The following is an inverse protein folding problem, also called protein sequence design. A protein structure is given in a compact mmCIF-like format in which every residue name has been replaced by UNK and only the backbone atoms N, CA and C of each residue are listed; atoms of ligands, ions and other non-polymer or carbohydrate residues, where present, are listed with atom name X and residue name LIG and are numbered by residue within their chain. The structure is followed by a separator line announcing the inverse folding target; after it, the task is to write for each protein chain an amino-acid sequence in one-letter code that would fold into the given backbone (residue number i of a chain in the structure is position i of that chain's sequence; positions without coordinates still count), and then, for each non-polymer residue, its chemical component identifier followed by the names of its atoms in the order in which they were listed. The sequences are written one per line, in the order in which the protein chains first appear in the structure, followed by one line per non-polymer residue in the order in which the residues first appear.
data_IF_526441983553
#
_entry.id   IF_526441983553
#
_cell.length_a   1.000
_cell.length_b   1.000
_cell.length_c   1.000
_cell.angle_alpha   90.00
_cell.angle_beta   90.00
_cell.angle_gamma   90.00
#
_symmetry.space_group_name_H-M   'P 1'
#
loop_
_entity.id
_entity.type
_entity.pdbx_description
1 polymer ?
#
# COMPACT_ATOMS: atom_id res chain seq x y z
N UNK A 1 46.65 -37.20 -6.12
CA UNK A 1 44.99 -37.78 -6.54
C UNK A 1 44.26 -37.25 -5.49
N UNK A 2 44.83 -37.97 -3.81
CA UNK A 2 44.24 -37.16 -2.91
C UNK A 2 43.69 -35.60 -2.28
N UNK A 3 44.75 -35.21 -2.03
CA UNK A 3 44.36 -33.38 -1.99
C UNK A 3 43.57 -32.63 -2.82
N UNK A 4 43.47 -33.09 -4.07
CA UNK A 4 42.87 -31.97 -5.46
C UNK A 4 40.82 -32.88 -5.19
N UNK A 5 41.15 -34.41 -4.33
CA UNK A 5 39.65 -34.82 -4.33
C UNK A 5 38.98 -34.06 -2.69
N UNK A 6 39.99 -33.17 -1.79
CA UNK A 6 39.54 -32.63 -0.94
C UNK A 6 39.05 -31.18 -1.42
N UNK A 7 39.40 -30.65 -1.96
CA UNK A 7 40.05 -29.45 -2.47
C UNK A 7 38.48 -29.21 -3.31
N UNK A 8 38.07 -30.07 -4.07
CA UNK A 8 37.04 -30.35 -5.15
C UNK A 8 35.72 -30.77 -3.86
N UNK A 9 35.69 -31.57 -3.03
CA UNK A 9 34.91 -31.65 -2.11
C UNK A 9 34.40 -30.01 -0.96
N UNK A 10 35.59 -29.33 -0.90
CA UNK A 10 35.23 -28.01 -0.37
C UNK A 10 34.33 -27.40 -1.21
N UNK A 11 35.03 -26.74 -2.28
CA UNK A 11 34.52 -26.34 -3.54
C UNK A 11 32.66 -26.35 -3.23
N UNK A 12 32.47 -27.31 -3.60
CA UNK A 12 31.60 -27.82 -3.76
C UNK A 12 29.83 -27.64 -2.33
N UNK A 13 30.80 -27.67 -1.19
CA UNK A 13 29.94 -27.58 0.25
C UNK A 13 30.05 -25.43 -0.23
N UNK A 14 30.22 -24.78 -0.69
CA UNK A 14 30.56 -22.97 -0.98
C UNK A 14 29.58 -22.96 -1.86
N UNK A 15 28.71 -23.55 -2.95
CA UNK A 15 27.69 -23.76 -4.06
C UNK A 15 26.38 -23.15 -3.60
N UNK A 16 25.90 -24.28 -1.69
CA UNK A 16 24.78 -23.42 -1.31
C UNK A 16 24.27 -22.10 -0.72
N UNK A 17 25.28 -21.25 -0.76
CA UNK A 17 24.55 -20.31 -0.09
C UNK A 17 23.92 -19.16 -1.13
N UNK A 18 23.82 -19.43 -1.96
CA UNK A 18 23.48 -18.44 -3.10
C UNK A 18 21.51 -18.47 -3.42
N UNK A 19 21.01 -19.02 -2.79
CA UNK A 19 19.13 -18.67 -3.25
C UNK A 19 18.78 -18.57 -1.24
N UNK A 20 18.37 -17.32 -1.44
CA UNK A 20 17.74 -16.11 -0.51
C UNK A 20 17.23 -14.53 -1.38
N UNK A 21 16.93 -15.02 -2.44
CA UNK A 21 16.15 -13.77 -2.83
C UNK A 21 14.57 -14.35 -2.48
N UNK A 22 14.69 -13.77 -1.21
CA UNK A 22 13.14 -14.04 -0.69
C UNK A 22 12.65 -13.35 0.20
N UNK A 23 13.07 -11.91 0.00
CA UNK A 23 12.55 -10.78 1.28
C UNK A 23 13.40 -9.35 0.95
N UNK A 24 13.02 -8.63 0.16
CA UNK A 24 13.03 -7.07 0.24
C UNK A 24 12.85 -6.42 -1.23
N UNK A 25 11.48 -6.85 -1.52
CA UNK A 25 10.60 -5.70 -2.45
C UNK A 25 9.31 -5.75 -1.47
N UNK A 26 9.53 -5.17 -0.51
CA UNK A 26 8.19 -4.36 0.64
C UNK A 26 8.84 -3.15 1.53
N UNK A 27 9.71 -2.38 0.57
CA UNK A 27 10.33 -0.65 1.01
C UNK A 27 9.07 -0.31 1.27
N UNK A 28 8.65 0.11 2.51
CA UNK A 28 7.34 0.69 3.00
C UNK A 28 8.00 2.14 2.53
N UNK A 29 8.04 2.75 1.64
CA UNK A 29 8.45 3.93 0.93
C UNK A 29 7.39 5.03 2.36
N UNK A 30 8.52 4.98 3.09
CA UNK A 30 7.79 6.38 3.76
C UNK A 30 8.65 7.63 3.56
N UNK A 31 8.37 8.27 2.48
CA UNK A 31 9.09 8.94 1.43
C UNK A 31 8.09 10.41 2.85
N UNK A 32 8.68 10.80 3.87
CA UNK A 32 8.74 12.32 4.58
C UNK A 32 10.25 12.75 4.00
N UNK A 33 10.29 13.08 2.48
CA UNK A 33 10.68 15.00 2.43
C UNK A 33 10.25 15.00 0.76
N UNK A 34 9.39 15.62 0.58
CA UNK A 34 9.40 16.57 -1.04
C UNK A 34 8.18 16.26 -2.11
N UNK A 35 6.68 15.95 -1.67
CA UNK A 35 5.69 15.54 -2.21
C UNK A 35 4.58 16.81 -1.45
N UNK A 36 5.09 17.50 -1.19
CA UNK A 36 3.96 18.73 -0.81
C UNK A 36 2.82 19.13 -1.41
N UNK A 37 3.00 18.57 -2.64
CA UNK A 37 1.86 19.47 -3.48
C UNK A 37 1.08 18.11 -4.49
N UNK A 38 1.00 17.28 -3.83
CA UNK A 38 0.23 15.95 -4.02
C UNK A 38 -0.05 14.97 -3.27
N UNK A 39 -0.25 15.80 -1.99
CA UNK A 39 -1.07 14.83 -0.72
C UNK A 39 -2.45 14.79 -0.90
N UNK A 40 -2.85 13.25 -0.97
CA UNK A 40 -3.98 13.37 -0.28
C UNK A 40 -4.53 13.34 0.81
N UNK A 41 -5.53 14.09 1.57
CA UNK A 41 -5.84 14.14 2.54
C UNK A 41 -7.00 13.31 2.80
N UNK A 42 -7.10 12.85 3.86
CA UNK A 42 -8.09 11.75 4.54
C UNK A 42 -8.39 12.07 6.09
N UNK A 43 -10.18 12.25 6.15
CA UNK A 43 -10.61 12.98 7.46
C UNK A 43 -12.19 12.52 7.20
N UNK A 44 -12.53 12.15 8.70
CA UNK A 44 -11.70 12.45 9.97
C UNK A 44 -11.12 11.15 9.98
N UNK A 45 -9.67 10.79 10.83
CA UNK A 45 -9.19 9.81 10.72
C UNK A 45 -8.85 10.24 12.36
N UNK A 46 -9.46 9.65 13.55
CA UNK A 46 -10.32 8.06 13.00
C UNK A 46 -11.31 8.13 12.74
N UNK A 47 -11.59 7.58 11.96
CA UNK A 47 -13.24 7.15 11.08
C UNK A 47 -14.35 6.36 11.99
N UNK A 48 -15.48 7.53 11.96
CA UNK A 48 -16.67 6.32 12.49
C UNK A 48 -17.75 5.84 11.62
N UNK A 49 -18.37 6.68 10.90
CA UNK A 49 -19.75 6.45 9.34
C UNK A 49 -18.53 6.52 8.42
N UNK A 50 -18.23 7.51 8.25
CA UNK A 50 -17.48 7.92 6.81
C UNK A 50 -16.29 8.57 6.97
N UNK A 51 -15.33 8.32 5.93
CA UNK A 51 -13.86 8.51 5.73
C UNK A 51 -14.38 9.44 4.43
N UNK A 52 -14.14 10.79 4.21
CA UNK A 52 -13.72 11.60 3.06
C UNK A 52 -12.29 11.43 2.62
N UNK A 53 -12.45 11.45 1.14
CA UNK A 53 -10.81 11.44 0.46
C UNK A 53 -10.79 12.67 -0.31
N UNK A 54 -9.80 13.44 -0.12
CA UNK A 54 -9.26 14.80 -0.56
C UNK A 54 -8.19 14.17 -1.37
N UNK A 55 -8.86 14.54 -2.92
CA UNK A 55 -7.73 14.26 -4.29
C UNK A 55 -7.22 16.13 -4.09
N UNK A 56 -5.87 15.93 -4.41
CA UNK A 56 -4.85 17.21 -4.97
C UNK A 56 -5.46 17.64 -6.24
N UNK A 57 -6.24 16.81 -7.47
CA UNK A 57 -6.66 17.41 -8.40
C UNK A 57 -7.78 16.93 -9.33
N UNK A 58 -8.54 17.75 -9.77
CA UNK A 58 -9.78 17.51 -10.00
C UNK A 58 -10.24 16.15 -10.52
N UNK A 59 -10.09 14.88 -10.24
CA UNK A 59 -10.55 13.60 -11.19
C UNK A 59 -10.89 12.33 -9.97
N UNK A 60 -11.37 13.00 -9.67
CA UNK A 60 -12.55 11.63 -8.85
C UNK A 60 -12.96 11.23 -9.12
N UNK A 61 -13.75 11.03 -10.48
CA UNK A 61 -14.33 10.11 -10.90
C UNK A 61 -13.53 8.94 -11.74
N UNK A 62 -12.47 9.33 -12.04
CA UNK A 62 -11.40 8.14 -12.70
C UNK A 62 -10.34 8.07 -11.82
N UNK A 63 -9.75 8.34 -10.30
CA UNK A 63 -9.83 7.48 -9.73
C UNK A 63 -10.19 5.89 -9.08
N UNK A 64 -9.25 4.87 -9.40
CA UNK A 64 -9.32 3.76 -8.66
C UNK A 64 -8.98 4.00 -7.24
N UNK A 65 -10.42 4.00 -5.98
CA UNK A 65 -9.91 3.55 -4.47
C UNK A 65 -10.45 2.15 -4.29
N UNK A 66 -9.09 1.89 -3.61
CA UNK A 66 -9.39 0.31 -3.05
C UNK A 66 -9.13 0.31 -1.76
N UNK A 67 -10.34 -0.11 -0.73
CA UNK A 67 -9.62 -0.17 0.73
C UNK A 67 -9.59 -1.53 1.04
N UNK A 68 -8.21 -2.04 1.92
CA UNK A 68 -7.51 -3.00 2.52
C UNK A 68 -7.59 -3.31 4.19
N UNK A 69 -8.21 -4.16 4.29
CA UNK A 69 -7.96 -4.82 6.09
C UNK A 69 -6.05 -4.68 6.07
N UNK A 70 -5.78 -4.96 7.66
CA UNK A 70 -4.30 -5.01 7.50
C UNK A 70 -4.01 -5.58 7.24
N UNK A 71 -4.68 -7.19 6.91
CA UNK A 71 -3.57 -8.49 6.51
C UNK A 71 -3.91 -8.18 5.03
N UNK A 72 -4.21 -7.11 4.17
CA UNK A 72 -4.34 -7.21 2.56
C UNK A 72 -5.69 -7.62 2.37
N UNK A 73 -6.78 -8.01 2.49
CA UNK A 73 -7.82 -8.58 2.06
C UNK A 73 -8.23 -7.02 1.64
N UNK A 74 -9.13 -6.86 0.23
CA UNK A 74 -9.45 -6.27 -0.14
C UNK A 74 -11.35 -6.24 0.17
N UNK A 75 -11.60 -4.97 0.89
CA UNK A 75 -12.90 -4.94 1.04
C UNK A 75 -13.98 -4.24 0.23
N UNK A 76 -15.00 -4.80 -0.32
CA UNK A 76 -16.50 -4.13 -0.80
C UNK A 76 -16.74 -2.95 -0.24
N UNK A 77 -17.06 -1.84 -0.60
CA UNK A 77 -17.50 -0.89 -0.02
C UNK A 77 -17.59 0.49 -0.57
N UNK A 78 -18.92 0.43 -0.02
CA UNK A 78 -20.16 2.05 -0.30
C UNK A 78 -18.92 3.29 -0.76
N UNK A 79 -19.22 3.75 -1.97
CA UNK A 79 -18.22 4.83 -2.77
C UNK A 79 -18.94 5.53 -3.13
N UNK A 80 -19.28 7.85 -2.62
CA UNK A 80 -19.85 8.32 -3.17
C UNK A 80 -19.06 9.21 -3.57
N UNK A 81 -19.23 9.54 -5.20
CA UNK A 81 -18.44 10.79 -5.22
C UNK A 81 -19.26 12.03 -5.26
N UNK A 82 -18.32 13.17 -4.12
CA UNK A 82 -19.02 14.15 -3.74
C UNK A 82 -19.02 15.71 -4.34
N UNK A 83 -17.87 15.06 -5.09
CA UNK A 83 -17.40 16.58 -6.10
C UNK A 83 -16.51 16.14 -6.92
N UNK A 84 -15.33 16.77 -7.35
CA UNK A 84 -14.20 16.46 -8.52
C UNK A 84 -13.17 15.89 -7.80
N UNK A 85 -12.82 16.73 -6.60
CA UNK A 85 -11.64 16.54 -5.82
C UNK A 85 -12.19 15.16 -4.46
N UNK A 86 -13.56 15.20 -4.14
CA UNK A 86 -13.41 14.41 -3.07
C UNK A 86 -14.37 13.58 -3.15
N UNK A 87 -14.07 12.33 -2.26
CA UNK A 87 -14.69 10.93 -1.89
C UNK A 87 -15.01 10.54 -1.03
N UNK A 88 -16.51 10.17 -0.83
CA UNK A 88 -16.63 9.82 0.40
C UNK A 88 -16.63 8.28 0.43
N UNK A 89 -16.25 7.84 1.37
CA UNK A 89 -16.25 6.16 1.90
C UNK A 89 -17.33 5.25 2.90
N UNK A 90 -18.35 4.98 2.78
CA UNK A 90 -19.21 4.35 4.00
C UNK A 90 -17.98 3.10 4.73
N UNK A 91 -17.72 3.44 6.00
CA UNK A 91 -16.51 2.72 6.60
C UNK A 91 -17.95 1.94 8.01
N UNK A 92 -18.62 2.44 8.10
CA UNK A 92 -19.65 2.14 9.77
C UNK A 92 -19.74 0.69 9.91
N UNK A 93 -19.82 0.00 9.14
CA UNK A 93 -20.22 -1.58 8.68
C UNK A 93 -18.78 -2.31 9.24
N UNK A 94 -17.32 -1.52 9.14
CA UNK A 94 -16.32 -2.20 9.47
C UNK A 94 -16.40 -2.44 11.08
N UNK A 95 -14.90 -3.25 11.18
CA UNK A 95 -14.90 -3.49 12.77
C UNK A 95 -14.33 -2.19 13.03
N UNK A 96 -13.94 -2.11 14.18
CA UNK A 96 -12.56 -0.87 14.70
C UNK A 96 -11.41 -1.34 14.30
N UNK A 97 -10.40 -0.78 13.51
CA UNK A 97 -9.58 -0.77 13.65
C UNK A 97 -8.57 -0.71 12.69
N UNK A 98 -7.43 -0.52 11.99
CA UNK A 98 -6.48 0.20 11.37
C UNK A 98 -6.93 -0.91 9.84
N UNK A 99 -6.71 0.30 8.88
CA UNK A 99 -7.12 -0.06 7.12
C UNK A 99 -6.33 0.65 6.45
N UNK A 100 -6.01 -0.06 4.94
CA UNK A 100 -5.22 0.81 4.03
C UNK A 100 -6.03 1.41 3.24
N UNK A 101 -6.44 2.64 2.53
CA UNK A 101 -6.96 2.92 1.49
C UNK A 101 -5.72 2.95 0.12
N UNK A 102 -5.77 2.38 -0.90
CA UNK A 102 -5.01 2.47 -2.02
C UNK A 102 -5.25 3.22 -3.00
N UNK A 103 -4.96 4.26 -3.76
CA UNK A 103 -5.21 4.95 -4.54
C UNK A 103 -4.54 5.03 -5.39
N UNK A 104 -5.21 4.82 -6.85
CA UNK A 104 -4.68 4.44 -8.43
C UNK A 104 -5.30 5.32 -9.17
N UNK A 105 -4.65 6.23 -9.88
CA UNK A 105 -4.92 6.87 -11.02
C UNK A 105 -4.93 6.38 -12.51
N UNK A 106 -5.80 6.44 -13.58
CA UNK A 106 -5.77 5.80 -14.49
C UNK A 106 -4.69 6.21 -15.69
N UNK A 107 -3.34 6.89 -15.05
CA UNK A 107 -2.37 6.89 -15.84
C UNK A 107 -0.71 6.62 -15.22
N UNK A 108 0.20 6.52 -15.67
CA UNK A 108 1.02 6.83 -14.90
C UNK A 108 1.20 7.55 -13.72
N UNK A 109 0.30 7.86 -13.11
CA UNK A 109 -0.14 8.91 -12.26
C UNK A 109 0.28 8.34 -11.28
N UNK A 110 -0.65 8.80 -9.64
CA UNK A 110 -0.53 8.63 -8.21
C UNK A 110 -0.75 7.35 -8.05
N UNK A 111 -0.02 6.43 -7.52
CA UNK A 111 -0.30 5.61 -6.95
C UNK A 111 0.52 5.39 -5.15
N UNK A 112 -0.78 5.70 -4.43
CA UNK A 112 -0.08 5.76 -2.81
C UNK A 112 -1.17 4.71 -1.68
N UNK A 113 -0.60 4.38 -0.76
CA UNK A 113 -2.02 3.91 -0.45
C UNK A 113 -1.37 4.65 0.84
N UNK A 114 -2.49 4.72 2.02
CA UNK A 114 -2.98 5.48 3.00
C UNK A 114 -3.59 4.38 4.17
N UNK A 115 -2.66 4.60 5.62
CA UNK A 115 -3.12 4.06 6.68
C UNK A 115 -4.31 4.87 7.70
N UNK A 116 -5.61 4.68 7.72
CA UNK A 116 -6.50 5.32 8.22
C UNK A 116 -6.70 4.51 9.80
N UNK A 117 -7.46 4.81 10.66
CA UNK A 117 -8.04 4.44 12.34
C UNK A 117 -9.57 4.27 11.90
N UNK A 118 -10.00 3.18 12.23
CA UNK A 118 -11.54 3.25 12.03
C UNK A 118 -12.08 3.37 13.74
N UNK A 119 -12.68 3.85 14.17
CA UNK A 119 -13.31 3.83 15.69
C UNK A 119 -14.48 3.04 15.61
#
# INVERSE_FOLDING_TARGET
MKLVKVILLFALFWGFSFVGYGQNQGQAIYQEAGLSDRLVQMYPNPASDYLTVKLPTPHAASVQLALHSVIGNELNVEKEQIDAYEVRIRVKDLPSGYYFLSIKDAGPGLKATYKFLKR
#
